data_IF_100390762454
#
_entry.id   IF_100390762454
#
_cell.length_a   1.000
_cell.length_b   1.000
_cell.length_c   1.000
_cell.angle_alpha   90.00
_cell.angle_beta   90.00
_cell.angle_gamma   90.00
#
_symmetry.space_group_name_H-M   'P 1'
#
loop_
_entity.id
_entity.type
_entity.pdbx_description
1 polymer ?
#
# COMPACT_ATOMS: atom_id res chain seq x y z
N UNK A 1 -4.63 -2.68 15.13
CA UNK A 1 -4.48 -1.56 13.99
C UNK A 1 -3.56 -1.86 13.37
N UNK A 2 -2.91 -2.11 11.78
CA UNK A 2 -1.77 -2.27 11.78
C UNK A 2 -1.16 -1.05 11.44
N UNK A 3 -0.22 -0.89 11.18
CA UNK A 3 1.27 0.26 10.50
C UNK A 3 1.24 -0.42 8.96
N UNK A 4 1.13 0.71 7.92
CA UNK A 4 1.39 0.81 6.76
C UNK A 4 1.88 1.72 6.37
N UNK A 5 2.83 1.24 5.67
CA UNK A 5 3.77 2.34 4.75
C UNK A 5 3.96 1.67 3.11
N UNK A 6 3.75 2.56 2.47
CA UNK A 6 3.82 2.79 0.70
C UNK A 6 5.83 2.55 0.43
N UNK A 7 6.07 1.98 -0.12
CA UNK A 7 7.27 1.60 -0.92
C UNK A 7 7.86 1.73 -2.33
N UNK A 8 8.32 2.54 -2.86
CA UNK A 8 8.57 2.21 -3.84
C UNK A 8 10.10 1.03 -4.17
N UNK A 9 9.61 0.39 -5.37
CA UNK A 9 10.17 -0.51 -6.06
C UNK A 9 10.47 -0.41 -7.86
N UNK A 10 11.16 -0.11 -8.00
CA UNK A 10 11.05 -0.07 -9.31
C UNK A 10 10.18 1.14 -9.76
N UNK A 11 9.78 0.54 -10.78
CA UNK A 11 8.55 1.04 -11.37
C UNK A 11 7.02 1.13 -10.53
N UNK A 12 7.13 0.22 -9.12
CA UNK A 12 5.57 -0.02 -9.44
C UNK A 12 6.10 0.56 -7.30
N UNK A 13 4.87 0.77 -6.62
CA UNK A 13 3.99 0.56 -5.45
C UNK A 13 4.10 -0.32 -4.67
N UNK A 14 4.39 -0.37 -3.37
CA UNK A 14 4.31 -1.70 -2.86
C UNK A 14 3.48 -1.17 -1.31
N UNK A 15 2.11 -1.43 -1.14
CA UNK A 15 1.76 -1.27 0.49
C UNK A 15 2.42 -2.37 1.42
N UNK A 16 2.87 -1.96 2.72
CA UNK A 16 3.36 -3.03 3.78
C UNK A 16 2.13 -2.94 5.09
N UNK A 17 2.50 -3.99 5.18
CA UNK A 17 1.50 -4.03 6.43
C UNK A 17 1.96 -4.45 7.41
N UNK A 18 2.42 -4.30 8.62
CA UNK A 18 3.56 -5.03 9.89
C UNK A 18 4.49 -6.05 9.11
N UNK A 19 5.20 -5.29 7.83
CA UNK A 19 6.51 -6.19 7.22
C UNK A 19 5.69 -6.87 6.01
N UNK A 20 4.59 -7.03 6.18
CA UNK A 20 4.13 -8.02 5.10
C UNK A 20 3.66 -7.34 3.66
N UNK A 21 4.02 -7.46 2.55
CA UNK A 21 3.33 -6.95 1.45
C UNK A 21 1.93 -7.27 1.03
N UNK A 22 1.26 -6.33 0.75
CA UNK A 22 -0.25 -6.74 1.26
C UNK A 22 -0.95 -6.52 -0.17
N UNK A 23 -0.34 -5.65 -0.95
CA UNK A 23 -1.12 -4.98 -2.44
C UNK A 23 0.38 -4.29 -2.96
N UNK A 24 0.23 -4.60 -4.31
CA UNK A 24 1.34 -4.30 -5.02
C UNK A 24 0.22 -3.25 -6.41
N UNK A 25 0.68 -1.83 -6.59
CA UNK A 25 0.15 -1.12 -7.63
C UNK A 25 0.88 -0.39 -8.52
N UNK A 26 0.63 0.06 -9.56
CA UNK A 26 1.51 0.97 -10.55
C UNK A 26 1.65 2.08 -10.26
N UNK A 27 0.93 2.98 -9.48
CA UNK A 27 1.19 4.30 -8.77
C UNK A 27 0.94 4.30 -7.31
N UNK A 28 1.37 4.96 -6.75
CA UNK A 28 0.99 6.00 -5.93
C UNK A 28 -0.07 6.00 -5.58
N UNK A 29 -0.75 6.25 -6.18
CA UNK A 29 -2.11 6.84 -5.70
C UNK A 29 -2.95 5.74 -5.61
N UNK A 30 -3.02 4.11 -6.90
CA UNK A 30 -3.46 3.42 -6.82
C UNK A 30 -3.17 2.49 -5.06
N UNK A 31 -2.15 2.68 -4.40
CA UNK A 31 -1.97 2.31 -2.94
C UNK A 31 -2.39 3.25 -2.43
N UNK A 32 -2.91 4.20 -2.33
CA UNK A 32 -3.19 5.19 -1.36
C UNK A 32 -5.41 4.85 -1.30
N UNK A 33 -5.83 4.19 -2.93
CA UNK A 33 -7.13 3.98 -2.61
C UNK A 33 -7.25 2.87 -1.97
N UNK A 34 -5.97 1.67 -2.48
CA UNK A 34 -5.97 0.22 -1.36
C UNK A 34 -6.24 0.84 0.11
N UNK A 35 -5.10 1.70 0.53
CA UNK A 35 -5.71 1.70 1.83
C UNK A 35 -6.75 2.59 2.20
N UNK A 36 -7.63 3.42 1.46
CA UNK A 36 -9.10 3.65 1.62
C UNK A 36 -10.09 2.85 1.74
N UNK A 37 -9.60 2.15 1.18
CA UNK A 37 -10.56 0.83 1.03
C UNK A 37 -10.65 0.08 2.16
N UNK A 38 -8.84 -0.35 2.27
CA UNK A 38 -9.36 -1.31 3.57
C UNK A 38 -9.19 -0.50 5.04
N UNK A 39 -8.48 0.35 5.07
CA UNK A 39 -8.51 1.07 6.51
C UNK A 39 -9.21 2.06 7.01
N UNK A 40 -9.92 2.77 5.67
CA UNK A 40 -10.72 4.02 6.34
C UNK A 40 -12.28 3.98 5.67
N UNK A 41 -12.28 2.77 6.17
CA UNK A 41 -13.78 2.51 5.95
C UNK A 41 -14.76 2.55 6.66
#
# INVERSE_FOLDING_TARGET
>A
MGNYVIVKEGNNYMVKVDGWIMYCGDSYAQCLQYICDVFMK
#
